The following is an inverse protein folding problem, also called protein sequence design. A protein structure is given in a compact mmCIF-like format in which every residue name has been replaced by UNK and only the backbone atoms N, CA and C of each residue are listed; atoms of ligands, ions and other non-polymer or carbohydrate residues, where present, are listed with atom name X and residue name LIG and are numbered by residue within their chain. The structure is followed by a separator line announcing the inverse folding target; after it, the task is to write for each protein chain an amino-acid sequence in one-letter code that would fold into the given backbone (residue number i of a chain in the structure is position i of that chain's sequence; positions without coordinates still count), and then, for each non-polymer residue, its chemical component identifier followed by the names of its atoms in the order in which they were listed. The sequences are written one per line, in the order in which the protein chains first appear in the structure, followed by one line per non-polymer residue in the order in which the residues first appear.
data_IF_607282906065
#
_entry.id   IF_607282906065
#
_cell.length_a   1.000
_cell.length_b   1.000
_cell.length_c   1.000
_cell.angle_alpha   90.00
_cell.angle_beta   90.00
_cell.angle_gamma   90.00
#
_symmetry.space_group_name_H-M   'P 1'
#
loop_
_entity.id
_entity.type
_entity.pdbx_description
1 polymer ?
#
# COMPACT_ATOMS: atom_id res chain seq x y z
N UNK A 1 -20.76 10.70 17.16
CA UNK A 1 -20.31 10.63 18.49
C UNK A 1 -18.77 11.33 17.67
N UNK A 2 -18.07 12.46 18.65
CA UNK A 2 -17.07 12.78 18.43
C UNK A 2 -16.04 11.70 18.36
N UNK A 3 -15.69 10.95 17.38
CA UNK A 3 -13.86 10.08 17.81
C UNK A 3 -13.22 10.82 18.91
N UNK A 4 -12.73 10.23 20.18
CA UNK A 4 -11.97 11.14 20.99
C UNK A 4 -10.64 11.30 20.07
N UNK A 5 -9.62 11.83 20.75
CA UNK A 5 -8.46 11.73 19.81
C UNK A 5 -8.09 11.49 20.68
N UNK A 6 -7.03 10.07 19.89
CA UNK A 6 -6.15 8.72 20.60
C UNK A 6 -4.82 9.27 20.28
N UNK A 7 -3.96 9.41 21.22
CA UNK A 7 -3.08 9.55 21.58
C UNK A 7 -1.81 8.17 21.14
N UNK A 8 -1.22 8.03 20.63
CA UNK A 8 -0.22 6.53 20.39
C UNK A 8 1.55 7.90 21.13
N UNK A 9 2.18 6.88 22.44
CA UNK A 9 3.15 7.00 22.08
C UNK A 9 4.49 6.58 21.68
N UNK A 10 5.62 6.89 20.79
CA UNK A 10 6.94 6.44 20.85
C UNK A 10 7.94 7.21 21.17
N UNK A 11 8.88 6.40 22.94
CA UNK A 11 9.89 6.98 23.22
C UNK A 11 11.00 6.49 22.63
N UNK A 12 11.72 7.59 22.31
CA UNK A 12 12.95 7.66 21.78
C UNK A 12 14.40 7.41 22.54
N UNK A 13 14.48 6.20 22.44
CA UNK A 13 15.91 5.61 22.80
C UNK A 13 17.16 5.77 22.18
N UNK A 14 18.52 5.95 22.77
CA UNK A 14 19.52 6.25 21.90
C UNK A 14 20.39 5.27 21.72
N UNK A 15 20.80 5.21 20.30
CA UNK A 15 21.19 3.30 19.67
C UNK A 15 20.51 3.19 18.98
N UNK A 16 19.05 3.48 19.32
CA UNK A 16 17.97 2.23 19.07
C UNK A 16 17.36 2.59 17.78
N UNK A 17 17.91 1.12 17.16
CA UNK A 17 17.42 0.53 15.19
C UNK A 17 16.30 -0.30 15.50
N UNK A 18 15.03 0.78 15.48
CA UNK A 18 13.98 -0.02 14.84
C UNK A 18 13.23 -0.29 13.48
N UNK A 19 14.40 -0.26 12.60
CA UNK A 19 14.11 -0.87 11.36
C UNK A 19 13.48 -1.55 10.68
N UNK A 20 13.39 -2.66 11.57
CA UNK A 20 13.03 -3.99 11.49
C UNK A 20 11.68 -3.95 13.07
N UNK A 21 11.26 -2.78 13.35
CA UNK A 21 10.24 -3.00 14.16
C UNK A 21 8.82 -2.36 13.43
N UNK A 22 7.93 -2.85 13.01
CA UNK A 22 6.97 -2.41 12.21
C UNK A 22 5.76 -1.93 13.51
N UNK A 23 5.62 -0.39 13.15
CA UNK A 23 4.72 0.27 14.02
C UNK A 23 3.35 0.82 13.32
N UNK A 24 2.76 0.10 13.91
CA UNK A 24 1.14 0.39 13.02
C UNK A 24 -0.09 1.03 13.80
N UNK A 25 -0.32 2.39 13.10
CA UNK A 25 -0.95 3.06 13.38
C UNK A 25 -2.42 3.31 12.88
N UNK A 26 -3.68 3.75 12.92
CA UNK A 26 -4.48 4.11 12.85
C UNK A 26 -4.56 5.43 12.49
N UNK A 27 -5.05 5.78 11.17
CA UNK A 27 -5.37 7.62 10.83
C UNK A 27 -6.72 7.60 12.12
N UNK A 28 -6.43 9.49 11.91
CA UNK A 28 -7.61 9.83 13.03
C UNK A 28 -6.36 10.17 14.29
N UNK A 29 -5.13 9.43 14.60
CA UNK A 29 -4.53 8.90 15.64
C UNK A 29 -3.32 10.33 15.87
N UNK A 30 -3.35 10.59 16.93
CA UNK A 30 -1.74 11.75 17.17
C UNK A 30 -0.32 10.66 16.95
N UNK A 31 0.42 10.89 17.11
CA UNK A 31 1.45 10.25 17.66
C UNK A 31 2.32 11.08 17.97
N UNK A 32 2.97 11.34 19.53
CA UNK A 32 3.90 12.10 20.35
C UNK A 32 5.27 11.27 19.94
N UNK A 33 5.91 11.89 19.46
CA UNK A 33 7.39 11.10 20.03
C UNK A 33 7.82 11.85 21.47
N UNK A 34 8.08 11.42 21.97
CA UNK A 34 8.95 11.82 23.95
C UNK A 34 9.97 11.29 23.76
N UNK A 35 10.99 11.78 24.66
CA UNK A 35 12.13 11.40 25.10
C UNK A 35 12.50 9.81 25.62
N UNK A 36 12.91 9.08 25.49
CA UNK A 36 13.21 7.94 26.57
C UNK A 36 14.30 8.50 27.67
N UNK A 37 14.95 7.52 28.52
CA UNK A 37 15.61 8.27 29.75
C UNK A 37 17.17 8.23 29.44
N UNK A 38 17.35 7.49 28.01
CA UNK A 38 18.68 7.85 27.56
C UNK A 38 19.45 8.94 26.93
N UNK A 39 18.06 9.90 26.26
CA UNK A 39 18.00 10.83 25.73
C UNK A 39 17.37 11.89 26.57
N UNK A 40 17.31 12.19 27.78
CA UNK A 40 17.22 12.97 28.63
C UNK A 40 17.94 13.89 29.09
N UNK A 41 18.15 15.15 29.20
CA UNK A 41 18.68 16.09 29.16
C UNK A 41 19.99 16.65 27.77
N UNK A 42 19.58 15.88 26.61
CA UNK A 42 20.18 15.83 25.47
C UNK A 42 19.46 16.70 24.50
N UNK A 43 19.87 17.46 23.72
CA UNK A 43 19.32 17.94 22.66
C UNK A 43 19.15 16.91 21.40
N UNK A 44 17.98 16.62 20.73
CA UNK A 44 17.09 15.80 20.24
C UNK A 44 16.79 16.55 19.18
N UNK A 45 16.88 16.39 17.95
CA UNK A 45 16.12 16.63 16.62
C UNK A 45 15.68 15.82 15.93
N UNK A 46 14.27 15.81 16.10
CA UNK A 46 13.23 14.97 15.00
C UNK A 46 12.88 15.43 13.60
N UNK A 47 13.30 14.32 12.74
CA UNK A 47 13.20 14.13 11.37
C UNK A 47 12.27 13.59 10.95
N UNK A 48 11.18 13.85 10.05
CA UNK A 48 9.72 12.72 8.99
C UNK A 48 9.76 13.10 7.62
N UNK A 49 9.43 11.79 6.99
CA UNK A 49 9.05 12.08 5.86
C UNK A 49 7.31 12.08 5.52
N UNK A 50 6.81 12.08 6.89
CA UNK A 50 5.57 12.69 7.12
C UNK A 50 4.96 13.54 6.20
N UNK A 51 4.63 14.04 5.43
CA UNK A 51 4.13 15.24 5.11
C UNK A 51 3.05 16.03 5.93
N UNK A 52 3.45 17.17 5.49
CA UNK A 52 2.79 18.30 6.10
C UNK A 52 1.87 18.69 5.97
N UNK A 53 0.94 19.23 6.32
CA UNK A 53 -0.88 19.50 6.13
C UNK A 53 -1.04 20.20 4.51
N UNK A 54 -1.72 19.25 3.65
CA UNK A 54 -1.50 19.85 2.13
C UNK A 54 -0.58 19.70 1.57
N UNK A 55 0.10 18.88 1.98
CA UNK A 55 1.61 18.87 1.03
C UNK A 55 1.34 17.29 0.77
N UNK A 56 1.87 17.28 -0.96
CA UNK A 56 1.93 15.60 -1.27
C UNK A 56 3.19 15.13 -0.88
N UNK A 57 2.99 13.82 -0.58
CA UNK A 57 4.28 12.87 0.16
C UNK A 57 5.69 12.24 -0.92
N UNK A 58 6.25 12.58 -0.24
CA UNK A 58 7.64 12.33 -1.20
C UNK A 58 8.72 11.55 -0.21
N UNK A 59 9.22 10.59 -0.40
CA UNK A 59 9.93 9.53 0.13
C UNK A 59 11.60 10.30 0.83
N UNK A 60 11.80 11.39 -0.06
CA UNK A 60 12.93 11.61 0.34
C UNK A 60 12.95 12.79 1.00
N UNK A 61 12.19 13.51 1.08
CA UNK A 61 11.73 14.86 1.57
C UNK A 61 11.65 14.71 3.36
N UNK A 62 12.58 15.11 4.33
CA UNK A 62 12.02 14.93 5.00
C UNK A 62 11.62 16.20 5.96
N UNK A 63 11.14 16.21 7.09
CA UNK A 63 10.99 17.92 7.64
C UNK A 63 11.33 17.74 9.12
N UNK A 64 11.61 18.84 9.69
CA UNK A 64 12.14 18.20 11.35
C UNK A 64 10.26 18.95 12.01
N UNK A 65 10.60 17.92 13.17
CA UNK A 65 9.51 18.26 14.20
C UNK A 65 9.75 19.15 15.24
N UNK A 66 8.88 20.20 15.30
CA UNK A 66 8.96 21.14 16.49
C UNK A 66 8.44 20.54 18.01
N UNK A 67 9.28 20.84 18.79
CA UNK A 67 9.57 20.54 20.72
C UNK A 67 8.20 21.18 21.00
N UNK A 68 7.07 20.68 21.99
CA UNK A 68 5.77 20.80 22.59
C UNK A 68 6.52 21.17 23.51
N UNK A 69 6.14 22.27 24.75
CA UNK A 69 6.45 21.63 26.36
C UNK A 69 5.79 22.29 27.10
N UNK A 70 4.63 21.19 27.55
CA UNK A 70 3.40 21.35 27.85
C UNK A 70 3.61 22.07 29.57
N UNK A 71 4.59 22.24 30.39
CA UNK A 71 4.62 23.58 31.15
C UNK A 71 5.21 24.95 30.74
N UNK A 72 5.22 25.07 29.62
CA UNK A 72 6.45 26.53 28.93
C UNK A 72 7.93 26.46 29.59
N UNK A 73 8.47 25.24 30.11
CA UNK A 73 9.67 25.49 30.49
C UNK A 73 10.88 24.67 29.58
N UNK A 74 11.58 24.83 29.02
CA UNK A 74 12.35 24.39 28.07
C UNK A 74 13.28 22.87 28.57
N UNK A 75 13.62 22.78 29.98
CA UNK A 75 13.48 21.47 30.72
C UNK A 75 12.87 20.67 30.95
N UNK A 76 11.65 20.85 30.20
CA UNK A 76 10.54 19.87 30.45
C UNK A 76 10.67 18.23 30.32
N UNK A 77 10.76 17.19 31.38
CA UNK A 77 11.05 16.07 30.81
C UNK A 77 9.88 15.10 30.07
N UNK A 78 8.69 15.93 29.61
CA UNK A 78 7.70 15.63 29.27
C UNK A 78 7.53 16.27 27.69
N UNK A 79 8.34 16.88 27.20
CA UNK A 79 8.31 17.71 26.07
C UNK A 79 7.90 16.78 24.88
N UNK A 80 7.02 16.76 24.07
CA UNK A 80 6.90 16.08 22.65
C UNK A 80 7.26 16.55 21.46
N UNK A 81 7.45 15.86 20.01
CA UNK A 81 7.00 16.43 18.92
C UNK A 81 5.46 15.24 18.56
N UNK A 82 4.76 16.00 17.99
CA UNK A 82 3.39 15.42 17.58
C UNK A 82 3.26 15.57 15.91
N UNK A 83 2.65 14.63 15.44
CA UNK A 83 2.16 14.07 14.24
C UNK A 83 0.46 13.89 14.12
N UNK A 84 -0.24 14.85 13.60
CA UNK A 84 -1.84 14.37 13.02
C UNK A 84 -1.83 13.47 12.01
N UNK A 85 -2.13 11.99 11.98
CA UNK A 85 -2.52 11.18 11.14
C UNK A 85 -3.16 11.47 10.20
N UNK A 86 -3.32 11.71 9.37
CA UNK A 86 -4.39 11.60 8.45
C UNK A 86 -4.79 10.58 7.12
N UNK A 87 -3.34 10.27 6.55
CA UNK A 87 -3.21 9.97 5.22
C UNK A 87 -2.33 8.52 5.53
N UNK A 88 -2.59 7.33 4.95
CA UNK A 88 -2.41 6.38 5.03
C UNK A 88 -1.05 6.06 4.30
N UNK A 89 -0.07 5.10 5.20
CA UNK A 89 1.32 5.23 4.29
C UNK A 89 2.50 4.01 5.07
N UNK A 90 3.29 4.55 4.54
CA UNK A 90 4.60 3.85 5.20
C UNK A 90 5.52 5.05 4.95
N UNK A 91 5.88 5.62 6.42
CA UNK A 91 6.71 6.57 6.39
C UNK A 91 8.10 6.39 7.40
N UNK A 92 8.84 7.32 7.55
CA UNK A 92 10.30 7.13 8.14
C UNK A 92 10.42 7.84 9.26
N UNK A 93 10.97 7.99 9.89
CA UNK A 93 11.37 8.61 10.82
C UNK A 93 12.93 8.48 11.35
N UNK A 94 13.80 9.52 11.81
CA UNK A 94 14.36 9.76 12.49
C UNK A 94 14.77 10.45 13.41
N UNK A 95 16.34 10.37 13.98
CA UNK A 95 16.78 11.83 15.06
C UNK A 95 18.05 11.84 15.61
N UNK A 96 18.53 12.90 15.52
CA UNK A 96 20.00 13.01 15.86
C UNK A 96 19.93 13.74 17.29
N UNK A 97 21.43 13.52 17.84
CA UNK A 97 21.46 14.19 19.36
C UNK A 97 22.79 14.95 19.58
N UNK A 98 23.52 15.76 19.64
CA UNK A 98 24.83 16.57 20.01
C UNK A 98 25.09 15.87 18.46
N UNK A 99 24.72 16.28 17.60
CA UNK A 99 25.39 16.39 16.06
C UNK A 99 25.80 14.65 15.83
N UNK A 100 25.24 13.57 16.65
CA UNK A 100 25.34 12.37 16.02
C UNK A 100 23.74 11.75 15.43
N UNK A 101 23.60 10.65 15.32
CA UNK A 101 22.64 9.99 14.93
C UNK A 101 22.11 9.20 16.08
N UNK A 102 21.44 9.28 16.55
CA UNK A 102 20.63 8.75 17.49
C UNK A 102 19.97 7.32 17.38
N UNK A 103 19.05 7.44 16.51
CA UNK A 103 18.39 6.21 15.54
C UNK A 103 16.99 6.51 14.82
N UNK A 104 16.18 6.01 14.68
CA UNK A 104 14.86 5.90 13.96
C UNK A 104 14.28 4.39 13.29
N UNK A 105 13.48 4.53 12.75
CA UNK A 105 12.33 3.50 12.29
C UNK A 105 11.16 4.11 11.35
N UNK A 106 10.22 3.13 11.27
CA UNK A 106 9.59 3.00 10.24
C UNK A 106 8.05 2.78 11.04
N UNK A 107 6.89 3.69 10.16
CA UNK A 107 5.20 3.89 10.78
C UNK A 107 4.54 3.76 9.38
N UNK A 108 3.79 2.91 9.59
CA UNK A 108 2.90 2.44 8.84
C UNK A 108 1.20 3.00 9.69
N UNK A 109 0.80 4.07 8.83
CA UNK A 109 -0.70 4.40 9.33
C UNK A 109 -1.66 3.09 8.03
N UNK A 110 -2.86 2.79 8.49
CA UNK A 110 -3.60 2.27 8.16
C UNK A 110 -4.89 2.78 7.35
N UNK A 111 -4.93 2.42 5.63
CA UNK A 111 -5.79 2.62 5.07
C UNK A 111 -7.40 2.61 6.11
N UNK A 112 -7.98 3.30 5.77
CA UNK A 112 -9.66 3.32 5.74
C UNK A 112 -10.43 2.50 4.67
N UNK A 113 -10.64 1.93 4.51
CA UNK A 113 -11.41 1.13 3.36
C UNK A 113 -13.29 1.61 3.66
N UNK A 114 -13.43 1.87 2.42
CA UNK A 114 -15.05 2.50 2.40
C UNK A 114 -15.69 1.61 1.75
N UNK A 115 -16.84 1.31 1.34
CA UNK A 115 -17.87 0.77 0.73
C UNK A 115 -19.52 1.51 0.88
N UNK A 116 -19.95 0.58 -0.26
CA UNK A 116 -21.60 1.30 -0.25
C UNK A 116 -21.62 2.49 -0.79
N UNK A 117 -23.02 3.06 -0.68
CA UNK A 117 -23.32 4.10 -1.94
C UNK A 117 -22.91 5.05 -0.65
N UNK A 118 -23.22 4.83 1.02
CA UNK A 118 -23.28 6.04 2.04
C UNK A 118 -21.64 5.59 2.15
N UNK A 119 -20.40 5.09 2.18
CA UNK A 119 -19.30 5.35 1.97
C UNK A 119 -18.96 5.00 3.50
N UNK A 120 -19.93 4.02 4.14
CA UNK A 120 -19.49 3.98 5.56
C UNK A 120 -17.96 2.58 5.49
N UNK A 121 -17.22 2.52 6.76
CA UNK A 121 -16.17 2.14 6.76
C UNK A 121 -16.29 0.35 6.89
N UNK A 122 -15.41 -0.38 6.33
CA UNK A 122 -15.24 -1.44 6.65
C UNK A 122 -14.09 -1.98 6.73
N UNK A 123 -14.34 -2.08 8.60
CA UNK A 123 -12.76 -2.53 9.33
C UNK A 123 -11.95 -3.57 8.78
N UNK A 124 -10.61 -3.50 8.99
CA UNK A 124 -9.51 -4.20 8.11
C UNK A 124 -9.98 -5.91 8.79
N UNK A 125 -9.93 -5.76 9.83
CA UNK A 125 -10.08 -6.67 10.54
C UNK A 125 -11.41 -7.97 10.14
N UNK A 126 -12.17 -7.10 9.43
CA UNK A 126 -13.20 -7.65 8.79
C UNK A 126 -13.46 -7.87 7.47
N UNK A 127 -12.35 -8.14 6.57
CA UNK A 127 -11.96 -8.65 5.45
C UNK A 127 -12.08 -9.84 5.31
N UNK A 128 -13.06 -10.24 4.46
CA UNK A 128 -13.25 -11.91 3.98
C UNK A 128 -13.23 -11.76 2.15
N UNK A 129 -12.21 -12.27 2.33
CA UNK A 129 -11.73 -12.18 0.94
C UNK A 129 -11.76 -13.10 -0.23
N UNK A 130 -12.29 -13.28 -1.27
CA UNK A 130 -12.73 -14.80 -1.94
C UNK A 130 -11.76 -14.27 -3.78
N UNK A 131 -10.95 -15.24 -3.74
CA UNK A 131 -10.02 -15.18 -5.05
C UNK A 131 -10.60 -15.96 -6.29
N UNK A 132 -10.46 -15.22 -7.71
CA UNK A 132 -11.22 -15.36 -8.91
C UNK A 132 -9.74 -15.54 -9.58
N UNK A 133 -9.20 -16.71 -10.63
CA UNK A 133 -8.68 -16.77 -11.78
C UNK A 133 -9.43 -16.45 -12.43
N UNK A 134 -8.97 -14.83 -13.27
CA UNK A 134 -9.74 -14.16 -14.00
C UNK A 134 -9.81 -14.84 -15.53
N UNK A 135 -8.68 -15.59 -15.85
CA UNK A 135 -8.87 -15.96 -17.39
C UNK A 135 -10.11 -17.05 -17.20
N UNK A 136 -10.44 -17.83 -16.08
CA UNK A 136 -11.22 -18.59 -15.94
C UNK A 136 -13.06 -18.64 -15.83
N UNK A 137 -12.72 -17.05 -15.59
CA UNK A 137 -14.17 -15.77 -15.16
C UNK A 137 -14.82 -16.70 -17.20
N UNK A 138 -14.02 -16.38 -17.98
CA UNK A 138 -14.89 -16.36 -19.27
C UNK A 138 -15.31 -15.05 -20.23
N UNK A 139 -15.97 -14.63 -21.05
CA UNK A 139 -16.38 -13.40 -21.58
C UNK A 139 -17.07 -12.86 -20.24
N UNK A 140 -16.21 -11.31 -20.27
CA UNK A 140 -16.55 -10.25 -19.35
C UNK A 140 -18.42 -10.46 -19.16
N UNK A 141 -19.13 -10.32 -20.28
CA UNK A 141 -20.72 -10.55 -20.01
C UNK A 141 -21.22 -11.03 -18.97
N UNK A 142 -20.26 -12.06 -18.91
CA UNK A 142 -20.43 -13.05 -17.68
C UNK A 142 -20.28 -13.04 -15.88
N UNK A 143 -19.65 -11.92 -16.08
CA UNK A 143 -18.71 -11.85 -14.90
C UNK A 143 -19.31 -11.55 -13.44
N UNK A 144 -20.56 -10.53 -14.17
CA UNK A 144 -21.32 -9.97 -13.06
C UNK A 144 -22.01 -11.71 -11.99
N UNK A 145 -22.72 -12.19 -12.83
CA UNK A 145 -23.15 -13.46 -12.40
C UNK A 145 -22.50 -14.24 -11.39
N UNK A 146 -21.14 -14.90 -11.78
CA UNK A 146 -20.25 -15.67 -11.62
C UNK A 146 -19.48 -14.97 -10.24
N UNK A 147 -19.05 -13.88 -10.16
CA UNK A 147 -19.00 -12.80 -9.15
C UNK A 147 -19.87 -12.40 -8.00
N UNK A 148 -20.88 -12.63 -8.36
CA UNK A 148 -21.90 -12.45 -7.53
C UNK A 148 -21.84 -13.66 -6.32
N UNK A 149 -22.20 -15.15 -6.76
CA UNK A 149 -21.75 -15.94 -5.97
C UNK A 149 -20.79 -15.58 -4.79
N UNK A 150 -19.91 -15.00 -4.85
CA UNK A 150 -19.15 -14.33 -3.49
C UNK A 150 -20.11 -13.44 -2.75
N UNK A 151 -20.32 -12.37 -2.91
CA UNK A 151 -21.45 -12.17 -2.43
C UNK A 151 -22.46 -12.15 -1.66
N UNK A 152 -23.14 -13.45 -2.22
CA UNK A 152 -23.95 -14.33 -2.03
C UNK A 152 -23.78 -15.24 -0.56
N UNK A 153 -22.45 -15.82 -0.74
CA UNK A 153 -21.60 -16.35 0.27
C UNK A 153 -21.27 -15.47 1.47
N UNK A 154 -21.53 -14.41 1.01
CA UNK A 154 -20.88 -13.34 2.33
C UNK A 154 -19.56 -12.63 2.54
N UNK A 155 -18.58 -12.87 1.29
CA UNK A 155 -17.86 -12.14 1.03
C UNK A 155 -17.73 -10.79 1.13
N UNK A 156 -16.89 -10.19 1.25
CA UNK A 156 -16.53 -8.60 1.38
C UNK A 156 -15.80 -8.18 0.16
N UNK A 157 -14.71 -8.93 -0.24
CA UNK A 157 -13.51 -8.13 -0.79
C UNK A 157 -13.54 -9.77 -1.75
N UNK A 158 -13.69 -8.85 -3.06
CA UNK A 158 -12.93 -10.22 -4.45
C UNK A 158 -11.43 -9.90 -4.53
N UNK A 159 -10.71 -10.73 -4.75
CA UNK A 159 -9.43 -10.81 -5.25
C UNK A 159 -9.41 -10.89 -7.16
N UNK A 160 -9.53 -10.56 -7.49
CA UNK A 160 -9.05 -11.10 -9.02
C UNK A 160 -7.25 -11.02 -9.57
N UNK A 161 -6.99 -12.39 -9.66
CA UNK A 161 -5.48 -12.53 -10.53
C UNK A 161 -5.60 -11.60 -11.69
N UNK A 162 -4.05 -11.07 -12.18
CA UNK A 162 -4.09 -10.12 -13.34
C UNK A 162 -5.11 -10.14 -14.42
N UNK A 163 -5.93 -9.29 -14.74
CA UNK A 163 -6.62 -9.28 -15.94
C UNK A 163 -6.33 -8.19 -16.91
N UNK A 164 -5.07 -7.96 -16.96
CA UNK A 164 -3.88 -7.92 -17.75
C UNK A 164 -4.20 -8.52 -19.72
N UNK A 165 -3.52 -8.22 -20.62
CA UNK A 165 -2.85 -9.30 -21.65
C UNK A 165 -1.92 -10.05 -21.43
N UNK A 166 -2.53 -11.55 -21.53
CA UNK A 166 -1.25 -12.82 -21.32
C UNK A 166 -0.23 -13.09 -22.44
N UNK A 167 0.65 -13.76 -21.84
CA UNK A 167 1.85 -13.84 -23.04
C UNK A 167 1.68 -15.09 -23.55
N UNK A 168 2.52 -16.27 -24.32
CA UNK A 168 2.44 -16.81 -25.08
C UNK A 168 2.42 -18.25 -24.06
N UNK A 169 2.63 -17.89 -22.77
CA UNK A 169 2.57 -19.55 -22.14
C UNK A 169 1.01 -19.24 -21.88
N UNK A 170 -0.01 -18.29 -21.38
CA UNK A 170 -1.43 -17.83 -21.21
C UNK A 170 -1.06 -18.25 -19.33
N UNK A 171 -0.31 -18.58 -18.52
CA UNK A 171 0.10 -18.16 -17.39
C UNK A 171 -0.48 -16.43 -16.69
N UNK A 172 -1.33 -16.30 -15.89
CA UNK A 172 -2.23 -15.10 -15.29
C UNK A 172 -0.80 -14.50 -14.65
N UNK A 173 -0.30 -14.46 -14.55
CA UNK A 173 1.38 -13.77 -13.90
C UNK A 173 2.68 -13.50 -15.39
N UNK A 174 1.88 -13.95 -16.40
CA UNK A 174 2.83 -13.49 -17.58
C UNK A 174 2.25 -12.35 -18.23
N UNK A 175 2.20 -11.60 -18.66
CA UNK A 175 1.58 -10.60 -19.17
C UNK A 175 2.56 -9.62 -20.20
N UNK A 176 1.78 -9.66 -21.34
CA UNK A 176 2.30 -9.56 -22.89
C UNK A 176 1.68 -7.48 -22.85
N UNK A 177 0.99 -7.24 -21.78
CA UNK A 177 1.10 -5.94 -22.09
C UNK A 177 -0.12 -5.32 -20.76
N UNK A 178 0.42 -4.57 -19.95
CA UNK A 178 -0.07 -4.42 -18.32
C UNK A 178 -0.57 -3.15 -18.42
N UNK A 179 -0.99 -2.74 -19.59
CA UNK A 179 -1.93 -1.60 -19.84
C UNK A 179 -3.33 -2.00 -20.52
N UNK A 180 -2.73 -3.08 -21.35
CA UNK A 180 -4.21 -3.57 -22.01
C UNK A 180 -5.07 -4.70 -21.20
N UNK A 181 -6.35 -4.50 -21.15
CA UNK A 181 -6.99 -5.89 -20.54
C UNK A 181 -6.97 -7.10 -21.64
N UNK A 182 -6.93 -8.30 -21.19
CA UNK A 182 -7.00 -9.16 -21.60
C UNK A 182 -8.13 -9.36 -22.91
N UNK A 183 -7.79 -9.35 -23.69
CA UNK A 183 -8.24 -9.87 -24.76
C UNK A 183 -9.47 -10.72 -25.08
N UNK A 184 -9.06 -12.19 -24.24
CA UNK A 184 -10.15 -13.38 -24.34
C UNK A 184 -11.25 -12.70 -23.19
N UNK A 185 -11.48 -12.14 -22.59
CA UNK A 185 -12.84 -11.35 -21.80
C UNK A 185 -13.87 -10.65 -22.54
N UNK A 186 -13.08 -10.22 -23.75
CA UNK A 186 -14.45 -9.63 -25.02
C UNK A 186 -15.19 -10.41 -25.78
N UNK A 187 -16.34 -10.43 -26.05
CA UNK A 187 -17.53 -11.72 -26.84
C UNK A 187 -17.06 -10.92 -28.05
N UNK A 188 -17.98 -12.04 -28.78
CA UNK A 188 -18.03 -11.81 -30.35
C UNK A 188 -18.73 -10.42 -30.82
N UNK A 189 -19.81 -9.66 -29.70
CA UNK A 189 -20.55 -8.69 -29.87
C UNK A 189 -20.02 -7.56 -29.47
N UNK A 190 -19.25 -7.59 -28.22
CA UNK A 190 -18.37 -6.32 -27.45
C UNK A 190 -16.90 -6.56 -26.86
N UNK A 191 -16.42 -6.40 -26.58
CA UNK A 191 -15.22 -5.80 -26.50
C UNK A 191 -15.29 -5.31 -25.09
N UNK A 192 -14.29 -5.79 -24.37
CA UNK A 192 -13.86 -5.43 -22.77
C UNK A 192 -12.99 -4.43 -22.62
N UNK A 193 -12.98 -3.68 -22.22
CA UNK A 193 -12.10 -2.34 -21.58
C UNK A 193 -12.16 -1.86 -20.58
N UNK A 194 -11.32 -1.17 -19.77
CA UNK A 194 -11.19 -0.70 -18.25
C UNK A 194 -12.04 0.07 -18.01
N UNK A 195 -12.88 0.75 -18.65
CA UNK A 195 -14.51 1.47 -18.66
C UNK A 195 -15.50 0.21 -18.32
N UNK A 196 -15.38 -0.77 -18.92
CA UNK A 196 -16.14 -1.62 -18.55
C UNK A 196 -16.21 -1.69 -17.31
N UNK A 197 -15.22 -3.04 -17.03
CA UNK A 197 -14.31 -3.36 -15.60
C UNK A 197 -15.01 -1.71 -14.29
N UNK A 198 -14.01 -0.94 -14.86
CA UNK A 198 -14.06 -0.40 -13.54
C UNK A 198 -15.92 0.32 -13.08
N UNK A 199 -17.11 0.40 -14.45
CA UNK A 199 -18.47 -0.20 -14.12
C UNK A 199 -18.54 -0.88 -12.55
N UNK A 200 -18.18 -2.09 -13.47
CA UNK A 200 -18.73 -3.26 -12.81
C UNK A 200 -18.01 -3.28 -10.70
N UNK A 201 -16.44 -3.09 -10.59
CA UNK A 201 -16.24 -2.53 -9.71
C UNK A 201 -16.63 -1.44 -9.18
N UNK A 202 -17.52 -0.30 -9.89
CA UNK A 202 -17.88 0.53 -8.86
C UNK A 202 -19.30 0.12 -8.29
N UNK A 203 -19.97 -0.78 -8.96
CA UNK A 203 -21.19 -1.68 -9.33
C UNK A 203 -21.07 -2.55 -8.00
N UNK A 204 -20.06 -3.60 -7.82
CA UNK A 204 -19.99 -4.07 -6.33
C UNK A 204 -19.26 -3.69 -5.13
N UNK A 205 -18.43 -2.17 -5.71
CA UNK A 205 -18.61 -1.31 -4.05
C UNK A 205 -19.97 -0.67 -3.99
N UNK A 206 -20.50 -0.17 -4.46
CA UNK A 206 -21.55 0.28 -4.22
C UNK A 206 -22.99 -0.21 -3.82
N UNK A 207 -23.25 -1.30 -4.51
CA UNK A 207 -24.28 -1.89 -4.56
C UNK A 207 -24.24 -3.36 -3.69
N UNK A 208 -22.92 -3.63 -3.53
CA UNK A 208 -22.72 -4.73 -3.23
C UNK A 208 -22.07 -4.31 -2.21
N UNK A 209 -21.53 -3.59 -0.91
CA UNK A 209 -20.91 -3.45 -0.51
C UNK A 209 -19.39 -3.76 -0.52
N UNK A 210 -18.66 -4.78 -1.52
CA UNK A 210 -17.52 -5.42 -1.96
C UNK A 210 -16.40 -4.63 -2.62
N UNK A 211 -15.34 -4.42 -1.93
CA UNK A 211 -14.23 -3.80 -2.99
C UNK A 211 -13.49 -5.04 -3.61
N UNK A 212 -12.74 -4.37 -4.72
CA UNK A 212 -12.16 -5.31 -5.49
C UNK A 212 -10.26 -5.18 -5.30
N UNK A 213 -9.83 -5.95 -5.20
CA UNK A 213 -7.97 -6.00 -5.65
C UNK A 213 -7.88 -7.10 -6.71
N UNK A 214 -6.33 -6.67 -7.23
CA UNK A 214 -5.81 -7.51 -8.24
C UNK A 214 -4.51 -7.68 -7.93
N UNK A 215 -3.94 -8.48 -8.34
CA UNK A 215 -2.60 -9.03 -8.26
C UNK A 215 -1.49 -7.59 -9.37
N UNK A 216 -0.37 -7.15 -8.79
CA UNK A 216 0.35 -6.12 -9.54
C UNK A 216 1.58 -6.58 -10.03
N UNK A 217 2.21 -7.64 -11.08
CA UNK A 217 3.14 -7.86 -11.35
C UNK A 217 4.48 -7.25 -11.60
N UNK A 218 5.33 -7.01 -10.74
CA UNK A 218 6.79 -6.32 -10.91
C UNK A 218 7.86 -7.23 -11.04
N UNK A 219 8.00 -8.04 -11.13
CA UNK A 219 9.29 -9.31 -11.22
C UNK A 219 9.76 -9.90 -12.13
N UNK A 220 8.64 -10.04 -13.26
CA UNK A 220 9.00 -10.56 -14.79
C UNK A 220 7.47 -9.99 -15.80
N UNK A 221 7.82 -10.09 -17.29
CA UNK A 221 6.79 -8.96 -17.87
C UNK A 221 6.75 -10.73 -19.04
N UNK A 222 6.12 -10.65 -19.61
CA UNK A 222 5.92 -11.57 -20.77
C UNK A 222 6.76 -11.92 -21.99
N UNK A 223 7.72 -13.09 -22.24
CA UNK A 223 9.12 -12.53 -23.01
C UNK A 223 8.67 -12.03 -24.37
N UNK A 224 7.26 -11.63 -24.55
CA UNK A 224 7.34 -10.58 -26.13
C UNK A 224 7.03 -9.70 -25.87
N UNK A 225 7.51 -8.49 -25.16
CA UNK A 225 6.93 -6.77 -25.08
C UNK A 225 7.95 -6.36 -26.30
N UNK A 226 7.09 -5.64 -27.11
CA UNK A 226 7.67 -4.61 -27.78
C UNK A 226 7.93 -3.78 -27.45
N UNK A 227 8.09 -3.39 -26.04
CA UNK A 227 8.67 -2.19 -25.21
C UNK A 227 10.19 -2.64 -24.55
N UNK A 228 10.66 -3.66 -25.83
CA UNK A 228 12.31 -3.83 -25.56
C UNK A 228 13.21 -2.99 -26.12
N UNK A 229 12.77 -1.68 -26.35
CA UNK A 229 13.87 -0.86 -26.87
C UNK A 229 13.92 0.48 -26.13
N UNK A 230 13.59 0.27 -25.06
CA UNK A 230 13.76 1.86 -24.11
C UNK A 230 13.99 1.50 -22.49
N UNK A 231 14.06 -0.25 -22.32
CA UNK A 231 14.32 -0.50 -21.01
C UNK A 231 15.47 -1.46 -21.22
N UNK A 232 17.07 -1.46 -21.81
CA UNK A 232 17.97 -2.62 -21.84
C UNK A 232 18.72 -2.34 -20.38
N UNK A 233 18.66 -2.36 -19.73
CA UNK A 233 19.08 -2.23 -18.19
C UNK A 233 18.88 -3.50 -17.27
N UNK A 234 17.78 -4.05 -17.49
CA UNK A 234 17.34 -4.96 -16.41
C UNK A 234 17.21 -6.52 -16.83
N UNK A 235 16.95 -6.56 -18.29
CA UNK A 235 16.81 -8.00 -18.92
C UNK A 235 18.54 -8.51 -18.90
N UNK A 236 18.99 -9.14 -17.80
CA UNK A 236 20.09 -10.20 -17.70
C UNK A 236 20.02 -11.43 -19.10
N UNK A 237 20.75 -10.35 -19.89
CA UNK A 237 21.13 -11.62 -20.84
C UNK A 237 23.08 -12.31 -20.39
N UNK A 238 22.05 -12.98 -20.58
CA UNK A 238 24.16 -14.21 -19.87
C UNK A 238 25.32 -13.54 -20.34
N UNK A 239 26.31 -13.31 -19.64
CA UNK A 239 27.68 -13.09 -20.59
C UNK A 239 28.54 -12.85 -18.98
N UNK A 240 28.05 -13.64 -17.64
CA UNK A 240 28.99 -13.10 -16.96
C UNK A 240 28.05 -14.14 -15.44
N UNK A 241 27.43 -14.60 -15.21
CA UNK A 241 27.32 -15.42 -13.67
C UNK A 241 27.40 -16.91 -14.38
N UNK A 242 28.60 -17.84 -13.34
CA UNK A 242 28.41 -19.32 -13.79
C UNK A 242 27.79 -19.91 -12.72
N UNK A 243 27.00 -19.69 -12.18
CA UNK A 243 26.14 -20.42 -11.43
C UNK A 243 24.43 -20.00 -11.17
N UNK A 244 23.56 -20.20 -12.39
CA UNK A 244 22.34 -20.45 -12.60
C UNK A 244 21.89 -21.97 -11.88
N UNK A 245 21.54 -21.66 -10.21
CA UNK A 245 20.11 -22.77 -9.81
C UNK A 245 18.88 -22.06 -9.83
N UNK A 246 18.31 -22.31 -10.64
CA UNK A 246 17.02 -21.76 -10.69
C UNK A 246 15.84 -21.63 -9.60
N UNK A 247 16.10 -20.58 -9.02
CA UNK A 247 14.53 -19.90 -8.10
C UNK A 247 13.73 -18.92 -8.46
N UNK A 248 12.59 -19.39 -8.99
CA UNK A 248 11.84 -18.51 -9.25
C UNK A 248 10.89 -17.99 -8.13
N UNK A 249 11.20 -16.90 -7.94
CA UNK A 249 10.25 -16.26 -6.38
C UNK A 249 9.31 -14.97 -6.83
N UNK A 250 8.53 -15.70 -7.14
CA UNK A 250 7.00 -15.03 -8.04
C UNK A 250 6.47 -13.62 -7.05
N UNK A 251 6.87 -12.37 -6.74
CA UNK A 251 7.11 -11.39 -6.06
C UNK A 251 5.87 -10.82 -6.69
N UNK A 252 4.76 -11.05 -5.72
CA UNK A 252 2.73 -10.23 -6.08
C UNK A 252 2.45 -9.09 -4.87
N UNK A 253 2.01 -8.17 -5.62
CA UNK A 253 1.48 -7.35 -4.62
C UNK A 253 0.49 -6.84 -5.33
N UNK A 254 -0.48 -6.55 -3.85
CA UNK A 254 -2.05 -6.55 -4.67
C UNK A 254 -2.38 -4.67 -4.15
N UNK A 255 -2.99 -4.41 -5.46
CA UNK A 255 -3.28 -3.05 -5.66
C UNK A 255 -5.13 -3.20 -5.38
N UNK A 256 -5.63 -2.25 -4.97
CA UNK A 256 -6.98 -1.58 -4.28
C UNK A 256 -7.42 -0.85 -6.02
N UNK A 257 -8.29 -1.69 -6.67
CA UNK A 257 -8.54 -1.07 -8.36
C UNK A 257 -9.47 0.30 -7.82
N UNK A 258 -8.56 1.45 -8.02
CA UNK A 258 -9.38 2.71 -8.27
C UNK A 258 -9.14 3.22 -9.83
N UNK A 259 -10.54 3.01 -10.38
CA UNK A 259 -10.15 3.42 -11.55
C UNK A 259 -11.22 4.16 -11.68
#
# INVERSE_FOLDING_TARGET
MSRGKHTRILLLNDMEKLDKTLFRLEQGYELQFRLGPTLQGKHVTVYTNYPAAGELFDRHKFRCLTWHNPTGKEDDSDKYCKLELRISGSYQYYFNHENQKGGGGYLVVDPILRVGADNHNLPLDCVTLQTFLAKCLGPFDGWEDRLKVAKESGYNMIHLTPVQKLGLSRSCYSLADQLEVNPDFSSSSKKCSWNEMGKLVEKMKNEWNMLCITDVVYNHTGMLIFIIFIILVSCRFAKGLPSCKSFSCVGVLLALIYI
#
